data_IF_275485449709
#
_entry.id   IF_275485449709
#
_cell.length_a   1.000
_cell.length_b   1.000
_cell.length_c   1.000
_cell.angle_alpha   90.00
_cell.angle_beta   90.00
_cell.angle_gamma   90.00
#
_symmetry.space_group_name_H-M   'P 1'
#
loop_
_entity.id
_entity.type
_entity.pdbx_description
1 polymer ?
#
# COMPACT_ATOMS: atom_id res chain seq x y z
N UNK A 1 42.88 -31.44 -26.96
CA UNK A 1 42.96 -31.41 -28.35
C UNK A 1 41.65 -31.39 -29.35
N UNK A 2 42.07 -30.23 -29.78
CA UNK A 2 41.14 -29.22 -30.91
C UNK A 2 41.93 -29.31 -32.22
N UNK A 3 42.23 -29.38 -33.41
CA UNK A 3 41.14 -28.96 -34.86
C UNK A 3 40.48 -29.40 -35.56
N UNK A 4 40.30 -29.20 -37.00
CA UNK A 4 40.15 -27.71 -38.05
C UNK A 4 39.01 -27.90 -38.68
N UNK A 5 37.80 -26.19 -38.30
CA UNK A 5 38.06 -25.77 -39.41
C UNK A 5 37.22 -25.88 -40.75
N UNK A 6 36.27 -24.47 -41.05
CA UNK A 6 35.92 -23.95 -42.09
C UNK A 6 34.34 -24.46 -42.26
N UNK A 7 33.37 -23.44 -42.99
CA UNK A 7 33.58 -22.43 -43.55
C UNK A 7 32.06 -21.60 -43.35
N UNK A 8 32.70 -20.16 -44.27
CA UNK A 8 31.84 -18.78 -44.09
C UNK A 8 31.03 -18.86 -45.06
N UNK A 9 29.47 -18.23 -44.39
CA UNK A 9 28.78 -17.12 -45.76
C UNK A 9 27.83 -16.83 -44.83
N UNK A 10 27.59 -15.59 -44.61
CA UNK A 10 26.42 -14.64 -45.24
C UNK A 10 25.01 -14.22 -44.18
N UNK A 11 24.69 -12.95 -43.84
CA UNK A 11 24.36 -12.34 -43.42
C UNK A 11 23.03 -12.38 -43.48
N UNK A 12 21.79 -12.69 -42.57
CA UNK A 12 21.02 -12.08 -42.89
C UNK A 12 20.28 -11.10 -41.07
N UNK A 13 20.26 -9.99 -41.42
CA UNK A 13 20.09 -9.31 -39.66
C UNK A 13 18.76 -9.24 -39.95
N UNK A 14 17.83 -10.02 -38.52
CA UNK A 14 16.66 -9.61 -37.82
C UNK A 14 16.81 -9.23 -36.80
N UNK A 15 16.25 -7.70 -37.05
CA UNK A 15 16.03 -6.86 -36.18
C UNK A 15 14.45 -7.36 -35.57
N UNK A 16 14.89 -8.40 -34.17
CA UNK A 16 13.52 -8.47 -33.78
C UNK A 16 13.36 -7.93 -32.06
N UNK A 17 12.33 -6.94 -32.06
CA UNK A 17 12.22 -5.83 -30.68
C UNK A 17 12.02 -6.36 -29.49
N UNK A 18 13.34 -5.80 -28.61
CA UNK A 18 13.37 -5.49 -27.46
C UNK A 18 11.99 -4.72 -27.17
N UNK A 19 11.03 -5.92 -26.63
CA UNK A 19 9.45 -5.39 -26.32
C UNK A 19 9.53 -5.27 -24.58
N UNK A 20 10.57 -4.66 -24.29
CA UNK A 20 10.62 -4.20 -22.51
C UNK A 20 9.80 -3.45 -22.17
N UNK A 21 8.27 -3.47 -22.45
CA UNK A 21 7.20 -2.46 -22.34
C UNK A 21 5.84 -3.43 -21.88
N UNK A 22 5.88 -4.38 -20.44
CA UNK A 22 4.90 -4.82 -20.03
C UNK A 22 4.67 -5.02 -18.54
N UNK A 23 5.05 -3.19 -18.48
CA UNK A 23 4.70 -2.80 -17.12
C UNK A 23 3.33 -2.13 -16.88
N UNK A 24 2.55 -1.62 -18.16
CA UNK A 24 1.80 -0.55 -18.41
C UNK A 24 0.23 -1.33 -18.45
N UNK A 25 0.32 -2.73 -18.18
CA UNK A 25 -1.18 -3.25 -18.20
C UNK A 25 -1.67 -3.46 -16.66
N UNK A 26 -1.62 -2.10 -15.74
CA UNK A 26 -2.36 -2.42 -14.68
C UNK A 26 -2.72 -0.81 -14.43
N UNK A 27 -3.14 -0.34 -15.62
CA UNK A 27 -4.73 0.97 -15.43
C UNK A 27 -4.78 1.56 -16.76
N UNK A 28 -5.60 1.40 -17.86
CA UNK A 28 -5.72 1.85 -19.09
C UNK A 28 -6.49 3.14 -19.01
N UNK A 29 -7.59 3.94 -18.04
CA UNK A 29 -8.39 4.11 -18.50
C UNK A 29 -8.32 5.76 -17.13
N UNK A 30 -7.43 6.54 -17.02
CA UNK A 30 -7.72 7.72 -16.68
C UNK A 30 -7.06 8.93 -17.12
N UNK A 31 -7.28 9.70 -18.83
CA UNK A 31 -6.71 10.52 -19.11
C UNK A 31 -6.72 11.18 -20.35
N UNK A 32 -8.21 12.21 -19.89
CA UNK A 32 -8.48 12.75 -21.05
C UNK A 32 -8.58 14.21 -20.45
N UNK A 33 -8.19 15.38 -20.39
CA UNK A 33 -8.48 16.51 -19.58
C UNK A 33 -9.40 17.69 -21.12
N UNK A 34 -10.67 17.73 -20.45
CA UNK A 34 -11.38 19.19 -21.35
C UNK A 34 -10.63 20.00 -20.84
N UNK A 35 -10.43 21.24 -22.18
CA UNK A 35 -10.18 22.34 -22.29
C UNK A 35 -11.29 23.29 -22.81
N UNK A 36 -11.28 24.39 -22.16
CA UNK A 36 -11.44 25.57 -22.19
C UNK A 36 -11.41 26.90 -20.60
N UNK A 37 -11.41 28.04 -20.82
CA UNK A 37 -11.06 29.09 -22.00
C UNK A 37 -10.01 30.45 -21.23
N UNK A 38 -10.27 31.21 -21.96
CA UNK A 38 -9.69 32.64 -22.40
C UNK A 38 -8.94 33.30 -21.01
N UNK A 39 -7.64 33.65 -20.83
CA UNK A 39 -6.89 34.74 -20.37
C UNK A 39 -6.39 35.80 -20.96
N UNK A 40 -6.42 36.73 -20.76
CA UNK A 40 -5.40 38.55 -21.67
C UNK A 40 -4.10 38.36 -21.44
N UNK A 41 -3.48 39.37 -22.28
CA UNK A 41 -2.47 39.33 -22.67
C UNK A 41 -1.31 39.88 -22.12
N UNK A 42 -1.39 41.27 -20.79
CA UNK A 42 -0.47 41.32 -20.53
C UNK A 42 0.08 40.81 -18.85
N UNK A 43 -0.59 39.64 -18.49
CA UNK A 43 -0.18 39.39 -17.29
C UNK A 43 0.78 37.84 -17.20
N UNK A 44 1.32 37.50 -18.73
CA UNK A 44 2.12 35.90 -19.52
C UNK A 44 3.46 36.21 -19.27
N UNK A 45 4.22 37.49 -19.85
CA UNK A 45 5.41 37.30 -18.94
C UNK A 45 5.87 37.43 -17.43
N UNK A 46 5.52 38.34 -16.37
CA UNK A 46 5.81 37.58 -14.61
C UNK A 46 5.19 36.39 -14.64
N UNK A 47 4.07 35.81 -15.44
CA UNK A 47 3.75 34.29 -14.74
C UNK A 47 4.82 33.33 -15.13
N UNK A 48 5.27 33.78 -16.54
CA UNK A 48 6.36 32.96 -17.52
C UNK A 48 7.37 32.87 -16.40
N UNK A 49 8.18 33.71 -16.05
CA UNK A 49 9.53 33.67 -15.23
C UNK A 49 9.09 33.04 -14.13
N UNK A 50 7.86 33.68 -13.26
CA UNK A 50 8.07 32.37 -11.75
C UNK A 50 7.66 31.15 -12.23
N UNK A 51 7.25 30.31 -13.44
CA UNK A 51 6.63 29.26 -13.74
C UNK A 51 8.15 28.43 -14.42
N UNK A 52 9.26 29.48 -14.95
CA UNK A 52 10.52 29.31 -15.03
C UNK A 52 11.06 28.94 -14.07
N UNK A 53 11.11 29.83 -13.28
CA UNK A 53 12.08 29.92 -12.08
C UNK A 53 11.89 28.68 -10.94
N UNK A 54 10.35 28.44 -11.12
CA UNK A 54 10.37 27.26 -10.48
C UNK A 54 10.08 25.96 -11.06
N UNK A 55 10.10 25.56 -11.84
CA UNK A 55 10.60 24.60 -13.10
C UNK A 55 12.17 24.11 -12.67
N UNK A 56 13.29 25.48 -12.73
CA UNK A 56 14.21 25.87 -12.50
C UNK A 56 14.47 24.87 -11.33
N UNK A 57 13.80 25.58 -10.35
CA UNK A 57 14.37 25.25 -8.77
C UNK A 57 14.09 23.68 -8.41
N UNK A 58 12.65 23.17 -9.09
CA UNK A 58 12.36 21.88 -9.51
C UNK A 58 13.22 20.80 -10.40
N UNK A 59 13.96 21.49 -11.44
CA UNK A 59 15.19 20.76 -11.86
C UNK A 59 16.40 20.16 -11.15
N UNK A 60 16.52 22.06 -11.00
CA UNK A 60 17.41 22.03 -9.63
C UNK A 60 17.62 20.95 -8.26
N UNK A 61 15.98 20.66 -7.67
CA UNK A 61 16.16 20.14 -6.34
C UNK A 61 16.18 18.50 -7.34
N UNK A 62 15.51 18.23 -8.40
CA UNK A 62 16.10 16.62 -9.10
C UNK A 62 17.42 16.06 -8.83
N UNK A 63 18.15 17.36 -9.53
CA UNK A 63 19.58 17.34 -9.61
C UNK A 63 20.50 16.91 -8.13
N UNK A 64 20.22 18.18 -7.52
CA UNK A 64 20.42 18.04 -6.00
C UNK A 64 20.23 16.93 -4.82
N UNK A 65 18.92 16.63 -4.99
CA UNK A 65 18.73 15.40 -4.68
C UNK A 65 18.36 14.02 -5.02
N UNK A 66 18.47 14.10 -6.53
CA UNK A 66 17.90 12.79 -7.20
C UNK A 66 19.06 12.26 -8.44
N UNK A 67 20.10 12.92 -8.61
CA UNK A 67 21.08 12.21 -9.76
C UNK A 67 22.20 11.85 -8.94
N UNK A 68 22.36 10.38 -8.83
CA UNK A 68 23.00 9.83 -8.98
C UNK A 68 23.10 9.23 -10.07
N UNK A 69 23.96 8.70 -10.80
CA UNK A 69 24.59 8.05 -11.57
C UNK A 69 24.39 6.38 -11.07
N UNK A 70 23.40 6.16 -10.77
CA UNK A 70 22.75 4.67 -10.36
C UNK A 70 23.23 3.77 -11.18
N UNK A 71 24.06 3.20 -11.29
CA UNK A 71 24.50 1.82 -11.86
C UNK A 71 23.26 1.24 -12.08
N UNK A 72 22.32 0.83 -13.21
CA UNK A 72 21.51 0.12 -13.20
C UNK A 72 21.50 -1.69 -12.29
N UNK A 73 21.15 -1.21 -11.61
CA UNK A 73 21.24 -2.67 -10.96
C UNK A 73 20.91 -4.15 -11.44
N UNK A 74 22.36 -4.84 -11.69
CA UNK A 74 21.65 -5.99 -12.86
C UNK A 74 21.35 -7.23 -11.73
N UNK A 75 19.85 -7.29 -11.89
CA UNK A 75 19.22 -8.42 -11.58
C UNK A 75 19.23 -9.17 -12.37
N UNK A 76 19.77 -10.48 -11.26
CA UNK A 76 19.56 -12.04 -11.92
C UNK A 76 18.07 -12.35 -11.85
N UNK A 77 17.26 -12.59 -13.21
CA UNK A 77 15.91 -12.86 -13.61
C UNK A 77 15.59 -14.61 -12.70
N UNK A 78 16.80 -14.93 -12.74
CA UNK A 78 16.70 -16.38 -11.43
C UNK A 78 16.43 -16.18 -10.24
N UNK A 79 16.97 -15.13 -9.61
CA UNK A 79 17.28 -14.36 -8.33
C UNK A 79 15.70 -15.00 -7.63
N UNK A 80 15.32 -15.16 -6.33
CA UNK A 80 14.07 -14.96 -5.99
C UNK A 80 13.86 -13.52 -5.31
N UNK A 81 12.47 -13.60 -5.09
CA UNK A 81 12.08 -12.02 -4.90
C UNK A 81 11.74 -12.42 -3.22
N UNK A 82 12.07 -11.95 -2.30
CA UNK A 82 12.09 -11.45 -1.11
C UNK A 82 10.68 -10.83 -0.60
N UNK A 83 9.42 -11.22 -0.24
CA UNK A 83 8.51 -10.28 0.54
C UNK A 83 8.18 -10.60 1.98
N UNK A 84 8.76 -9.58 2.65
CA UNK A 84 8.29 -9.48 4.31
C UNK A 84 8.52 -11.12 4.91
N UNK A 85 9.19 -11.24 4.84
CA UNK A 85 9.95 -12.97 5.03
C UNK A 85 9.73 -14.29 4.38
N UNK A 86 9.04 -13.76 3.48
CA UNK A 86 8.82 -15.03 2.21
C UNK A 86 9.54 -14.74 1.20
N UNK A 87 9.51 -15.73 0.66
CA UNK A 87 10.70 -16.12 -0.53
C UNK A 87 9.73 -16.58 -2.13
N UNK A 88 10.27 -16.07 -2.86
CA UNK A 88 8.60 -16.47 -3.98
C UNK A 88 9.95 -16.43 -5.40
N UNK A 89 9.87 -18.07 -6.22
CA UNK A 89 10.42 -18.27 -7.60
C UNK A 89 9.92 -17.38 -8.38
N UNK A 90 9.82 -16.32 -9.02
CA UNK A 90 8.54 -15.52 -9.89
C UNK A 90 8.80 -16.58 -11.56
N UNK A 91 9.90 -17.47 -11.45
CA UNK A 91 9.49 -18.49 -12.57
C UNK A 91 8.42 -19.34 -12.36
N UNK A 92 7.93 -19.52 -11.41
CA UNK A 92 7.15 -21.10 -10.93
C UNK A 92 5.69 -19.33 -10.90
N UNK A 93 4.95 -19.76 -11.90
CA UNK A 93 3.79 -19.45 -12.11
C UNK A 93 2.67 -19.42 -10.55
N UNK A 94 2.88 -20.20 -10.15
CA UNK A 94 1.99 -20.43 -8.70
C UNK A 94 3.19 -19.23 -7.30
N UNK A 95 4.26 -19.47 -7.79
CA UNK A 95 4.75 -18.57 -6.86
C UNK A 95 4.90 -17.23 -6.98
N UNK A 96 4.48 -16.90 -8.51
CA UNK A 96 4.09 -15.53 -9.40
C UNK A 96 3.15 -14.72 -8.64
N UNK A 97 2.15 -15.81 -8.50
CA UNK A 97 0.21 -15.38 -8.22
C UNK A 97 0.53 -15.08 -6.87
N UNK A 98 0.85 -16.42 -5.98
CA UNK A 98 1.17 -16.21 -4.29
C UNK A 98 2.02 -14.61 -4.11
N UNK A 99 3.06 -14.58 -4.96
CA UNK A 99 3.24 -13.18 -5.11
C UNK A 99 2.73 -11.95 -5.00
N UNK A 100 2.07 -12.14 -5.95
CA UNK A 100 1.32 -10.72 -6.61
C UNK A 100 -0.15 -10.40 -5.38
N UNK A 101 -1.04 -11.81 -5.37
CA UNK A 101 -1.86 -11.59 -4.16
C UNK A 101 -1.25 -11.36 -2.83
N UNK A 102 0.34 -11.41 -1.95
CA UNK A 102 0.62 -10.77 -1.28
C UNK A 102 1.03 -9.24 -1.14
N UNK A 103 1.27 -9.24 -2.29
CA UNK A 103 2.04 -7.74 -2.68
C UNK A 103 0.88 -6.98 -2.91
N UNK A 104 -0.35 -7.11 -3.52
CA UNK A 104 -1.97 -6.52 -3.60
C UNK A 104 -2.65 -6.51 -2.28
N UNK A 105 -1.95 -7.02 -1.11
CA UNK A 105 -2.80 -7.54 -0.09
C UNK A 105 -2.16 -6.27 1.03
N UNK A 106 -1.01 -5.48 0.39
CA UNK A 106 -0.43 -4.35 1.44
C UNK A 106 -1.22 -2.78 1.05
N UNK A 107 -1.68 -2.53 2.71
CA UNK A 107 -2.21 -1.10 2.33
C UNK A 107 -1.86 -0.45 2.23
N UNK A 108 -1.59 0.47 1.24
CA UNK A 108 -0.89 1.49 0.53
C UNK A 108 -1.01 3.01 1.12
N UNK A 109 -0.72 3.70 2.01
CA UNK A 109 -0.74 4.59 2.02
C UNK A 109 -0.04 5.85 1.86
N UNK A 110 -0.82 7.15 0.38
CA UNK A 110 -0.06 7.75 0.03
C UNK A 110 -0.36 9.22 0.31
N UNK A 111 0.43 9.88 -0.05
CA UNK A 111 -0.13 11.90 0.34
C UNK A 111 -1.73 11.86 -0.06
N UNK A 112 -2.69 12.81 0.78
CA UNK A 112 -3.36 12.99 0.71
C UNK A 112 -3.70 14.57 0.75
N UNK A 113 -5.00 14.97 0.22
CA UNK A 113 -5.42 16.39 0.11
C UNK A 113 -6.21 16.54 0.51
N UNK A 114 -7.10 17.62 0.66
CA UNK A 114 -8.58 18.07 1.09
C UNK A 114 -9.15 17.53 2.49
N UNK A 115 -7.81 16.98 3.20
CA UNK A 115 -8.47 16.45 4.79
C UNK A 115 -8.78 17.46 5.49
N UNK A 116 -9.36 17.32 6.92
CA UNK A 116 -9.57 18.45 7.56
C UNK A 116 -8.40 18.94 8.15
N UNK A 117 -8.09 20.58 8.45
CA UNK A 117 -7.09 21.19 8.90
C UNK A 117 -6.52 20.66 9.81
N UNK A 118 -4.54 20.48 9.94
CA UNK A 118 -3.97 19.96 10.57
C UNK A 118 -3.77 21.00 11.89
N UNK A 119 -3.75 19.86 13.47
CA UNK A 119 -3.97 21.26 14.56
C UNK A 119 -2.52 21.96 14.78
N UNK A 120 -3.15 23.27 14.50
CA UNK A 120 -1.83 24.17 14.83
C UNK A 120 -1.65 24.63 13.31
N UNK A 121 -1.82 24.50 12.18
CA UNK A 121 -1.40 24.97 11.03
C UNK A 121 -2.97 24.76 9.85
N UNK A 122 -2.55 26.13 9.03
CA UNK A 122 -3.36 25.36 7.89
C UNK A 122 -3.28 24.88 6.37
N UNK A 123 -2.91 23.74 7.08
CA UNK A 123 -2.32 22.26 6.09
C UNK A 123 -3.64 21.64 6.40
N UNK A 124 -4.04 21.30 4.67
CA UNK A 124 -5.09 20.01 4.54
C UNK A 124 -4.41 19.28 3.89
N UNK A 125 -3.27 18.98 3.80
CA UNK A 125 -2.63 18.13 2.89
C UNK A 125 -1.38 17.88 3.13
N UNK A 126 -0.56 16.58 3.15
CA UNK A 126 0.58 16.21 3.72
C UNK A 126 1.36 16.15 2.31
N UNK A 127 1.30 16.26 0.83
CA UNK A 127 2.17 16.34 0.01
C UNK A 127 3.59 17.20 0.07
N UNK A 128 4.65 16.73 0.19
CA UNK A 128 5.92 17.07 0.32
C UNK A 128 6.40 17.03 1.75
N UNK A 129 5.27 16.63 2.88
CA UNK A 129 6.83 16.29 4.16
C UNK A 129 6.03 15.36 4.78
N UNK A 130 5.18 14.73 4.62
CA UNK A 130 4.68 13.91 5.33
C UNK A 130 5.00 11.88 5.16
N UNK A 131 5.84 12.23 3.89
CA UNK A 131 6.24 10.95 3.48
C UNK A 131 6.39 9.62 4.76
N UNK A 132 7.17 9.76 5.55
CA UNK A 132 7.63 8.99 6.73
C UNK A 132 6.71 8.81 7.34
N UNK A 133 5.56 9.97 7.58
CA UNK A 133 4.08 9.25 8.27
C UNK A 133 3.24 8.24 7.71
N UNK A 134 3.18 8.76 6.59
CA UNK A 134 2.63 7.27 5.29
C UNK A 134 3.36 6.25 5.38
N UNK A 135 5.15 5.81 5.59
CA UNK A 135 5.89 5.02 5.98
C UNK A 135 5.12 4.74 7.13
N UNK A 136 5.33 5.17 8.11
CA UNK A 136 5.06 4.32 9.02
C UNK A 136 3.44 3.79 9.72
N UNK A 137 2.53 4.51 8.88
CA UNK A 137 0.94 4.02 8.89
C UNK A 137 1.01 3.07 7.92
N UNK A 138 1.83 2.51 7.04
CA UNK A 138 2.01 1.43 6.33
C UNK A 138 3.01 0.09 7.04
N UNK A 139 3.57 0.29 7.66
CA UNK A 139 4.37 -0.08 8.71
C UNK A 139 3.74 -0.90 9.52
N UNK A 140 2.84 -0.09 10.61
CA UNK A 140 1.92 -0.53 11.78
C UNK A 140 0.76 -1.18 11.05
N UNK A 141 -0.22 -0.38 9.75
CA UNK A 141 -0.98 -1.40 9.24
C UNK A 141 -0.79 -3.24 9.11
N UNK A 142 0.77 -3.24 8.47
CA UNK A 142 1.43 -4.33 8.55
C UNK A 142 0.95 -5.31 9.72
N UNK A 143 1.65 -4.62 10.61
CA UNK A 143 1.70 -5.66 11.89
C UNK A 143 0.56 -5.50 12.57
N UNK A 144 -0.59 -4.46 11.99
CA UNK A 144 -1.83 -5.09 12.62
C UNK A 144 -2.63 -5.75 11.64
N UNK A 145 -2.52 -6.23 10.63
CA UNK A 145 -3.16 -7.54 9.66
C UNK A 145 -2.55 -8.56 9.99
N UNK A 146 -1.20 -8.76 10.74
CA UNK A 146 -0.54 -9.99 11.41
C UNK A 146 -0.95 -10.32 12.53
N UNK A 147 -1.54 -9.49 13.50
CA UNK A 147 -1.82 -9.80 14.78
C UNK A 147 -3.70 -9.70 14.39
N UNK A 148 -3.94 -9.02 13.39
CA UNK A 148 -5.44 -9.61 13.83
C UNK A 148 -6.20 -10.60 12.67
N UNK A 149 -5.37 -11.11 11.54
CA UNK A 149 -5.56 -11.95 10.92
C UNK A 149 -4.95 -13.08 11.24
N UNK A 150 -5.92 -13.93 10.28
CA UNK A 150 -4.93 -15.67 10.54
C UNK A 150 -3.27 -15.26 9.43
N UNK A 151 -2.91 -16.44 9.53
CA UNK A 151 -1.69 -16.64 9.06
C UNK A 151 -1.55 -16.92 7.69
N UNK A 152 -1.16 -16.48 6.54
CA UNK A 152 -1.43 -16.63 5.23
C UNK A 152 -2.50 -15.86 4.35
N UNK A 153 -3.33 -14.87 5.38
CA UNK A 153 -4.33 -13.72 5.04
C UNK A 153 -3.42 -13.12 3.40
N UNK A 154 -4.67 -12.97 2.66
CA UNK A 154 -4.40 -12.32 1.52
C UNK A 154 -5.67 -11.60 1.15
N UNK A 155 -5.54 -10.13 0.96
CA UNK A 155 -6.94 -9.53 0.23
C UNK A 155 -7.47 -10.08 -1.29
N UNK A 156 -8.46 -11.10 -1.06
CA UNK A 156 -9.04 -11.66 -2.33
C UNK A 156 -9.80 -10.27 -3.42
N UNK A 157 -8.56 -9.39 -4.37
CA UNK A 157 -8.95 -8.86 -5.03
C UNK A 157 -10.05 -8.67 -6.09
N UNK A 158 -10.47 -10.24 -6.05
CA UNK A 158 -11.15 -11.11 -7.07
C UNK A 158 -12.99 -10.98 -6.73
N UNK A 159 -13.54 -10.08 -5.94
CA UNK A 159 -14.44 -9.39 -5.81
C UNK A 159 -15.15 -8.26 -6.18
N UNK A 160 -14.15 -7.48 -6.75
CA UNK A 160 -14.91 -6.16 -7.30
C UNK A 160 -14.89 -5.99 -9.16
N UNK A 161 -14.37 -6.94 -9.89
CA UNK A 161 -14.18 -7.63 -10.84
C UNK A 161 -15.00 -8.14 -12.07
N UNK A 162 -15.88 -8.99 -11.26
CA UNK A 162 -17.18 -9.78 -11.64
C UNK A 162 -18.34 -9.79 -10.21
N UNK A 163 -19.39 -9.03 -10.66
CA UNK A 163 -20.71 -9.43 -10.39
C UNK A 163 -21.47 -8.17 -9.98
N UNK A 164 -21.89 -7.14 -10.94
CA UNK A 164 -23.45 -7.46 -11.03
C UNK A 164 -23.94 -8.90 -10.99
N UNK A 165 -24.77 -8.97 -10.24
CA UNK A 165 -25.53 -10.31 -10.28
C UNK A 165 -26.17 -10.79 -11.41
N UNK A 166 -25.94 -10.87 -12.38
CA UNK A 166 -26.49 -11.51 -13.41
C UNK A 166 -25.80 -12.70 -14.26
N UNK A 167 -25.62 -13.66 -13.12
CA UNK A 167 -25.84 -15.01 -13.44
C UNK A 167 -27.19 -15.34 -13.73
N UNK A 168 -27.78 -15.37 -14.81
CA UNK A 168 -29.31 -15.61 -15.62
C UNK A 168 -28.77 -17.14 -15.66
N UNK A 169 -29.08 -18.34 -15.17
CA UNK A 169 -28.80 -19.72 -15.52
C UNK A 169 -29.78 -19.40 -16.83
N UNK A 170 -28.76 -19.39 -18.04
CA UNK A 170 -29.52 -20.22 -18.95
C UNK A 170 -30.23 -21.89 -18.77
N UNK A 171 -31.41 -21.53 -19.00
CA UNK A 171 -32.30 -22.72 -19.03
C UNK A 171 -32.63 -22.78 -20.47
N UNK A 172 -31.27 -24.11 -20.93
CA UNK A 172 -31.86 -25.17 -21.74
C UNK A 172 -33.10 -25.68 -21.60
N UNK A 173 -34.04 -25.00 -22.29
CA UNK A 173 -35.17 -25.96 -22.79
C UNK A 173 -35.89 -26.99 -22.36
N UNK A 174 -37.44 -26.42 -22.31
CA UNK A 174 -38.03 -27.19 -22.48
C UNK A 174 -39.86 -26.45 -21.56
N UNK A 175 -40.46 -26.16 -23.01
CA UNK A 175 -42.27 -25.71 -23.26
C UNK A 175 -42.99 -25.54 -22.13
N UNK A 176 -44.02 -25.09 -22.21
CA UNK A 176 -45.37 -24.56 -21.74
C UNK A 176 -45.66 -24.05 -20.37
N UNK A 177 -46.83 -23.17 -20.65
CA UNK A 177 -47.31 -22.05 -19.65
C UNK A 177 -48.47 -22.44 -18.81
N UNK A 178 -48.08 -22.23 -17.28
CA UNK A 178 -49.53 -22.16 -16.46
C UNK A 178 -49.14 -21.20 -15.49
N UNK A 179 -50.20 -20.44 -15.07
CA UNK A 179 -50.01 -19.63 -13.44
C UNK A 179 -50.15 -20.29 -12.43
N UNK A 180 -49.10 -19.84 -11.63
CA UNK A 180 -50.24 -19.33 -10.02
C UNK A 180 -49.03 -19.75 -9.23
N UNK A 181 -48.92 -18.07 -8.32
CA UNK A 181 -47.87 -17.80 -6.72
C UNK A 181 -47.83 -18.86 -5.95
N UNK A 182 -46.98 -19.55 -6.07
CA UNK A 182 -45.57 -19.44 -4.27
C UNK A 182 -45.00 -18.49 -3.76
N UNK A 183 -45.18 -17.96 -3.47
CA UNK A 183 -43.99 -16.88 -2.63
C UNK A 183 -43.22 -17.26 -1.65
N UNK A 184 -42.32 -18.34 -2.11
CA UNK A 184 -41.44 -18.40 -1.21
C UNK A 184 -40.27 -17.85 -2.08
N UNK A 185 -39.64 -16.64 -0.55
CA UNK A 185 -38.23 -16.12 -0.79
C UNK A 185 -37.23 -17.20 -0.82
N UNK A 186 -36.93 -17.46 -1.98
CA UNK A 186 -35.23 -18.00 -1.64
C UNK A 186 -34.53 -17.35 -1.36
N UNK A 187 -34.47 -17.33 -0.30
CA UNK A 187 -32.80 -16.36 0.22
C UNK A 187 -31.91 -17.24 -0.98
N UNK A 188 -31.21 -16.07 -1.34
CA UNK A 188 -29.92 -16.82 -1.61
C UNK A 188 -28.79 -17.10 -0.72
N UNK A 189 -28.38 -18.57 -0.96
CA UNK A 189 -27.85 -19.08 0.10
C UNK A 189 -26.38 -18.45 -0.60
N UNK A 190 -25.16 -17.76 0.56
CA UNK A 190 -24.01 -17.40 0.56
C UNK A 190 -23.28 -18.66 0.66
N UNK A 191 -22.10 -18.74 -0.78
CA UNK A 191 -21.17 -20.01 -0.59
C UNK A 191 -20.56 -19.94 0.52
N UNK A 192 -19.79 -21.01 1.30
CA UNK A 192 -19.24 -21.39 2.96
C UNK A 192 -18.05 -20.27 2.45
N UNK A 193 -17.55 -20.00 1.56
CA UNK A 193 -15.91 -19.28 1.19
C UNK A 193 -16.76 -17.29 1.25
N UNK A 194 -17.85 -17.05 0.85
CA UNK A 194 -18.24 -15.78 1.05
C UNK A 194 -18.23 -15.64 2.20
N UNK A 195 -19.38 -16.72 3.39
CA UNK A 195 -19.56 -16.94 4.10
C UNK A 195 -18.19 -16.56 5.67
N UNK A 196 -17.51 -17.23 5.37
CA UNK A 196 -16.01 -17.21 5.64
C UNK A 196 -15.41 -15.85 5.30
N UNK A 197 -15.43 -15.18 4.59
CA UNK A 197 -14.78 -14.31 3.56
C UNK A 197 -15.07 -12.69 4.61
N UNK A 198 -16.43 -12.83 5.11
CA UNK A 198 -16.76 -11.78 5.09
C UNK A 198 -16.63 -11.10 6.94
N UNK A 199 -16.47 -11.79 7.92
CA UNK A 199 -15.39 -11.57 8.91
C UNK A 199 -14.27 -10.91 8.53
N UNK A 200 -13.52 -11.49 7.91
CA UNK A 200 -11.86 -11.07 8.00
C UNK A 200 -11.79 -9.56 7.15
N UNK A 201 -13.37 -9.78 5.84
CA UNK A 201 -13.20 -8.34 4.94
C UNK A 201 -14.15 -7.19 6.14
N UNK A 202 -14.60 -7.59 6.89
CA UNK A 202 -14.97 -6.68 8.24
C UNK A 202 -13.67 -6.04 9.02
N UNK A 203 -13.13 -6.84 9.49
CA UNK A 203 -11.43 -6.57 9.84
C UNK A 203 -11.02 -6.04 9.49
N UNK A 204 -10.24 -5.97 8.13
CA UNK A 204 -9.57 -5.49 7.35
C UNK A 204 -10.55 -4.15 6.59
N UNK A 205 -11.68 -3.43 6.63
CA UNK A 205 -11.98 -2.83 6.41
C UNK A 205 -12.06 -1.96 7.53
N UNK A 206 -12.25 -2.23 9.12
CA UNK A 206 -12.06 -1.68 10.34
C UNK A 206 -10.52 -1.58 10.71
N UNK A 207 -9.68 -2.43 9.67
CA UNK A 207 -8.27 -1.75 9.95
C UNK A 207 -7.65 -0.71 8.89
N UNK A 208 -8.53 -0.81 7.84
CA UNK A 208 -8.72 0.32 6.73
C UNK A 208 -9.12 1.88 7.31
N UNK A 209 -9.74 2.05 7.87
CA UNK A 209 -10.37 2.51 8.62
C UNK A 209 -9.99 3.08 9.68
N UNK A 210 -9.09 3.09 10.49
CA UNK A 210 -8.07 3.56 11.84
C UNK A 210 -7.04 4.38 11.13
N UNK A 211 -7.00 4.23 9.71
CA UNK A 211 -6.16 5.20 8.95
C UNK A 211 -6.40 6.19 8.38
N UNK A 212 -7.50 6.48 8.44
CA UNK A 212 -8.00 7.53 7.38
C UNK A 212 -7.64 9.06 8.07
N UNK A 213 -7.73 9.87 6.97
CA UNK A 213 -7.10 11.12 7.54
C UNK A 213 -8.06 12.03 7.84
N UNK A 214 -8.30 11.56 9.25
CA UNK A 214 -9.96 12.63 10.02
C UNK A 214 -9.22 12.29 11.66
N UNK A 215 -9.27 13.84 12.44
CA UNK A 215 -8.87 13.80 13.53
C UNK A 215 -9.17 12.84 14.31
N UNK A 216 -10.63 12.27 13.91
CA UNK A 216 -11.41 11.06 15.12
C UNK A 216 -10.34 9.73 14.90
N UNK A 217 -9.58 9.56 13.70
CA UNK A 217 -8.99 7.82 14.06
C UNK A 217 -7.87 7.94 14.71
N UNK A 218 -7.19 6.83 14.84
CA UNK A 218 -6.19 6.51 16.11
C UNK A 218 -5.07 6.56 15.78
N UNK A 219 -4.90 6.19 13.78
CA UNK A 219 -3.60 5.98 13.02
C UNK A 219 -3.68 7.07 12.21
N UNK A 220 -4.74 7.63 12.21
CA UNK A 220 -4.57 8.85 11.03
C UNK A 220 -3.63 10.36 10.94
N UNK A 221 -3.11 10.82 10.28
CA UNK A 221 -1.98 11.99 9.81
C UNK A 221 -2.18 12.76 11.32
N UNK A 222 -3.47 13.27 11.69
CA UNK A 222 -4.05 14.15 12.60
C UNK A 222 -3.84 13.75 14.05
N UNK A 223 -3.50 12.41 14.02
CA UNK A 223 -3.17 12.07 14.88
C UNK A 223 -1.69 11.54 15.37
N UNK A 224 -1.06 11.10 14.06
CA UNK A 224 0.82 10.99 14.51
C UNK A 224 1.30 12.37 14.32
N UNK A 225 0.47 13.45 14.08
CA UNK A 225 1.10 15.13 13.97
C UNK A 225 1.07 15.77 15.42
N UNK A 226 -0.47 15.05 16.04
CA UNK A 226 -0.63 15.56 17.48
C UNK A 226 0.20 14.68 18.35
N UNK A 227 0.62 13.44 18.26
CA UNK A 227 1.72 12.94 19.03
C UNK A 227 2.90 13.45 18.74
N UNK A 228 3.37 13.52 17.73
CA UNK A 228 4.97 14.16 17.24
C UNK A 228 5.30 15.51 17.96
N UNK A 229 3.95 16.13 18.33
CA UNK A 229 4.02 17.70 19.17
C UNK A 229 5.32 17.45 20.32
N UNK A 230 5.31 16.63 21.40
CA UNK A 230 5.51 15.33 22.44
C UNK A 230 7.11 15.66 21.99
N UNK A 231 7.39 15.47 20.50
CA UNK A 231 9.10 15.38 20.30
C UNK A 231 9.69 17.02 19.35
N UNK A 232 8.72 18.08 19.33
CA UNK A 232 8.88 19.00 19.05
C UNK A 232 8.56 19.05 17.74
N UNK A 233 7.85 18.39 17.04
CA UNK A 233 7.29 18.47 15.50
C UNK A 233 5.98 19.08 15.32
N UNK A 234 5.55 19.94 14.39
CA UNK A 234 4.64 20.15 14.06
C UNK A 234 3.58 19.95 12.43
N UNK A 235 2.74 19.92 11.86
CA UNK A 235 2.67 19.89 10.65
C UNK A 235 3.41 20.55 9.57
N UNK A 236 4.23 20.19 8.58
CA UNK A 236 4.78 20.53 7.34
C UNK A 236 6.34 20.29 8.18
N UNK A 237 6.58 20.00 9.05
CA UNK A 237 8.23 19.27 9.47
C UNK A 237 8.29 17.92 8.49
N UNK A 238 10.03 17.77 8.62
CA UNK A 238 10.08 16.49 8.50
C UNK A 238 10.03 15.47 9.10
N UNK A 239 9.87 14.72 8.90
CA UNK A 239 9.63 13.22 10.46
C UNK A 239 11.15 12.46 10.25
N UNK A 240 11.30 12.00 11.39
CA UNK A 240 13.00 10.79 11.21
C UNK A 240 12.25 8.77 11.52
N UNK A 241 13.03 8.51 11.14
CA UNK A 241 11.94 6.66 11.08
C UNK A 241 11.74 6.70 12.51
N UNK A 242 13.19 7.20 13.55
CA UNK A 242 13.00 7.17 14.95
C UNK A 242 11.84 7.81 15.79
N UNK A 243 11.32 8.96 15.37
CA UNK A 243 10.35 9.95 15.62
C UNK A 243 8.99 9.18 15.45
N UNK A 244 8.97 8.58 14.39
CA UNK A 244 7.57 8.04 13.75
C UNK A 244 7.65 6.52 14.75
N UNK A 245 7.94 5.93 15.14
CA UNK A 245 8.69 4.47 16.13
C UNK A 245 8.07 5.19 17.08
N UNK A 246 8.38 6.00 17.70
CA UNK A 246 8.03 6.43 19.20
C UNK A 246 6.71 7.46 19.09
N UNK A 247 6.49 7.98 17.95
CA UNK A 247 5.00 8.11 17.77
C UNK A 247 4.06 7.08 17.59
N UNK A 248 4.44 6.03 16.81
CA UNK A 248 3.31 4.67 16.15
C UNK A 248 3.20 3.89 17.90
N UNK A 249 4.04 3.98 18.41
CA UNK A 249 4.26 3.49 20.17
C UNK A 249 3.11 3.85 20.82
N UNK A 250 3.42 5.41 20.45
CA UNK A 250 2.25 6.28 21.72
C UNK A 250 0.59 5.99 21.21
N UNK A 251 0.72 5.64 19.73
CA UNK A 251 -0.76 5.68 19.02
C UNK A 251 -1.45 4.40 19.38
N UNK A 252 -0.32 3.37 19.64
CA UNK A 252 -1.11 2.02 19.71
C UNK A 252 -1.64 2.07 21.38
N UNK A 253 -0.17 2.50 22.25
CA UNK A 253 -0.76 2.73 23.74
C UNK A 253 -2.37 3.00 23.89
N UNK A 254 -2.48 4.30 23.07
CA UNK A 254 -3.83 5.07 23.31
C UNK A 254 -5.07 4.95 22.80
N UNK A 255 -4.77 3.24 21.87
CA UNK A 255 -5.66 3.11 21.50
C UNK A 255 -6.66 1.65 21.82
N UNK A 256 -7.40 2.12 22.52
CA UNK A 256 -8.46 1.12 23.20
C UNK A 256 -9.03 -0.01 22.38
N UNK A 257 -9.01 -0.08 21.01
CA UNK A 257 -9.17 -1.14 20.34
C UNK A 257 -8.36 -2.12 19.89
N UNK A 258 -6.86 -1.82 20.32
CA UNK A 258 -5.60 -2.85 20.32
C UNK A 258 -5.34 -3.50 22.35
N UNK A 259 -6.25 -3.51 23.02
CA UNK A 259 -5.57 -4.17 24.38
C UNK A 259 -4.27 -4.76 24.15
N UNK A 260 -4.36 -5.96 23.39
CA UNK A 260 -3.88 -7.20 23.06
C UNK A 260 -2.07 -6.50 22.26
N UNK A 261 -1.96 -5.87 21.68
CA UNK A 261 -0.68 -5.10 20.97
C UNK A 261 0.04 -4.37 22.49
N UNK A 262 1.34 -4.27 21.68
CA UNK A 262 2.29 -3.71 22.13
C UNK A 262 3.47 -2.99 21.32
N UNK A 263 3.97 -2.11 21.49
CA UNK A 263 5.05 -1.68 20.49
C UNK A 263 6.52 -0.75 21.11
N UNK A 264 7.30 -2.16 20.97
CA UNK A 264 8.89 -1.77 21.74
C UNK A 264 9.67 -0.79 20.51
N UNK A 265 10.54 -0.29 20.80
CA UNK A 265 10.88 0.69 19.78
C UNK A 265 12.68 0.34 21.16
N UNK A 266 13.51 -0.26 20.03
CA UNK A 266 14.97 -0.46 20.62
C UNK A 266 15.54 0.42 20.56
N UNK A 267 16.72 1.56 21.44
CA UNK A 267 17.56 2.24 21.97
C UNK A 267 18.96 1.50 21.40
N UNK A 268 19.94 2.61 20.91
CA UNK A 268 20.98 2.44 20.93
C UNK A 268 21.98 0.98 20.10
N UNK A 269 20.90 0.89 19.23
CA UNK A 269 20.96 -0.49 18.10
C UNK A 269 20.30 -2.26 18.88
N UNK A 270 20.06 -1.74 20.34
CA UNK A 270 20.27 -3.33 21.16
C UNK A 270 18.47 -3.58 21.63
N UNK A 271 18.12 -4.71 21.54
CA UNK A 271 16.71 -5.44 22.16
C UNK A 271 17.13 -5.54 23.17
N UNK A 272 16.54 -5.02 24.41
CA UNK A 272 16.52 -5.75 25.98
C UNK A 272 15.27 -6.73 26.01
N UNK A 273 16.19 -7.89 26.20
CA UNK A 273 15.29 -9.09 25.77
C UNK A 273 14.23 -9.10 27.08
N UNK A 274 14.59 -8.53 28.08
CA UNK A 274 14.09 -8.32 29.79
C UNK A 274 13.10 -7.48 29.91
N UNK A 275 13.38 -6.62 29.19
CA UNK A 275 12.14 -5.41 28.57
C UNK A 275 11.06 -5.51 27.73
N UNK A 276 11.30 -6.28 26.27
CA UNK A 276 10.31 -7.08 25.58
C UNK A 276 9.45 -7.83 26.23
N UNK A 277 10.02 -8.80 26.79
CA UNK A 277 9.11 -10.11 28.21
C UNK A 277 8.43 -9.29 29.48
N UNK A 278 9.13 -7.61 29.77
CA UNK A 278 7.97 -7.35 30.96
C UNK A 278 6.85 -6.41 30.46
N UNK A 279 7.01 -6.19 28.87
CA UNK A 279 5.95 -5.67 27.86
C UNK A 279 4.98 -6.19 28.32
N UNK A 280 5.46 -7.26 27.32
CA UNK A 280 4.65 -8.54 26.71
C UNK A 280 3.41 -9.35 27.59
N UNK A 281 4.39 -9.86 28.89
CA UNK A 281 3.80 -10.51 29.83
C UNK A 281 2.12 -9.52 30.42
N UNK A 282 1.56 -10.75 30.65
CA UNK A 282 0.52 -10.49 31.37
C UNK A 282 0.36 -11.35 32.79
N UNK A 283 -0.62 -10.99 33.85
CA UNK A 283 -1.32 -11.91 34.73
C UNK A 283 -2.40 -12.87 34.40
N UNK A 284 -2.19 -14.29 34.41
CA UNK A 284 -2.93 -14.93 34.18
C UNK A 284 -4.97 -14.93 34.38
N UNK A 285 -5.63 -15.32 32.98
CA UNK A 285 -5.02 -16.63 32.15
C UNK A 285 -4.39 -16.27 31.12
N UNK A 286 -3.97 -14.80 30.32
CA UNK A 286 -3.63 -14.85 29.42
C UNK A 286 -2.18 -14.48 29.31
N UNK A 287 -1.24 -15.04 28.72
CA UNK A 287 0.01 -15.13 29.24
C UNK A 287 1.39 -13.94 27.97
N UNK A 288 0.48 -13.95 27.24
CA UNK A 288 1.21 -12.64 26.31
C UNK A 288 0.47 -11.58 25.52
N UNK A 289 0.66 -10.31 25.11
CA UNK A 289 0.44 -9.04 24.25
C UNK A 289 1.39 -9.56 23.04
N UNK A 290 0.74 -9.49 22.05
CA UNK A 290 1.64 -9.29 20.71
C UNK A 290 2.51 -8.20 20.88
N UNK A 291 3.30 -8.70 19.90
CA UNK A 291 4.38 -6.87 20.15
C UNK A 291 4.96 -7.25 18.37
N UNK A 292 5.15 -5.39 18.44
CA UNK A 292 6.10 -4.84 17.37
C UNK A 292 6.72 -4.26 17.66
N UNK A 293 8.27 -4.98 16.95
CA UNK A 293 9.90 -4.53 17.14
C UNK A 293 9.61 -3.34 16.35
N UNK A 294 10.58 -2.35 16.83
CA UNK A 294 11.23 -1.44 15.39
C UNK A 294 12.69 -1.10 15.84
N UNK A 295 13.51 -1.26 15.00
CA UNK A 295 14.94 -1.17 15.69
C UNK A 295 15.38 0.07 15.03
#
# INVERSE_FOLDING_TARGET
>A
MNPNTSSACCEVQSVADDHADDWLFLCPDLAEPLSSESESREDQEAGEQSKLKSKLVSAWNSIKYGWSLKKKAKFKKSSPVNLLGKSYNIKNEEDRECFRRCFVSLLWLTYRRGFPQLPGSSLTTDSGWGCVLRTGQMLLARGLILHLMPPGWTWSAQYSLVKDDLDLLQSADSTEPGWAVDGKQRGRKLSLGSLLDRPMEATHRRVVSWFLDHPSTPFGIHRLVELGKTSGKKAGDWYGPSIVSHILRKAVTASVDLPNLVVYVAQDCTIYLQDVRRLCERPHPHFWKSVIILV
#
